data_IF_454437267078
#
_entry.id   IF_454437267078
#
_cell.length_a   1.000
_cell.length_b   1.000
_cell.length_c   1.000
_cell.angle_alpha   90.00
_cell.angle_beta   90.00
_cell.angle_gamma   90.00
#
_symmetry.space_group_name_H-M   'P 1'
#
loop_
_entity.id
_entity.type
_entity.pdbx_description
1 polymer ?
#
# COMPACT_ATOMS: atom_id res chain seq x y z
N UNK A 1 88.12 -10.52 28.59
CA UNK A 1 87.32 -9.18 27.79
C UNK A 1 85.85 -10.02 27.81
N UNK A 2 84.97 -9.41 28.60
CA UNK A 2 83.37 -10.49 27.98
C UNK A 2 82.26 -9.20 27.16
N UNK A 3 81.97 -9.79 26.30
CA UNK A 3 81.14 -8.78 25.32
C UNK A 3 80.12 -8.36 25.28
N UNK A 4 79.61 -8.23 26.48
CA UNK A 4 77.67 -8.27 26.77
C UNK A 4 77.46 -6.91 25.79
N UNK A 5 76.54 -7.43 24.67
CA UNK A 5 75.68 -6.25 24.12
C UNK A 5 74.64 -5.83 24.63
N UNK A 6 74.87 -4.56 24.07
CA UNK A 6 73.14 -3.88 24.65
C UNK A 6 72.22 -4.32 23.64
N UNK A 7 71.10 -4.62 24.57
CA UNK A 7 69.55 -4.90 24.18
C UNK A 7 68.67 -3.82 23.97
N UNK A 8 67.82 -3.65 22.83
CA UNK A 8 67.33 -2.64 22.98
C UNK A 8 65.78 -2.99 23.55
N UNK A 9 64.83 -2.07 24.55
CA UNK A 9 63.82 -2.34 24.93
C UNK A 9 62.88 -2.32 24.22
N UNK A 10 61.91 -3.58 23.61
CA UNK A 10 60.86 -3.36 22.27
C UNK A 10 59.65 -2.47 22.58
N UNK A 11 59.67 -1.32 21.97
CA UNK A 11 58.72 -0.51 21.66
C UNK A 11 56.98 -1.19 21.73
N UNK A 12 56.59 -0.75 22.97
CA UNK A 12 55.20 -0.66 23.51
C UNK A 12 54.75 -0.37 21.86
N UNK A 13 54.27 -0.86 21.11
CA UNK A 13 53.35 -0.29 20.60
C UNK A 13 51.94 0.59 21.30
N UNK A 14 51.30 1.55 20.58
CA UNK A 14 50.02 2.13 21.25
C UNK A 14 48.84 1.01 20.85
N UNK A 15 48.21 0.16 21.92
CA UNK A 15 47.58 -0.49 21.42
C UNK A 15 45.72 0.08 21.26
N UNK A 16 45.07 0.05 20.36
CA UNK A 16 44.47 0.27 19.79
C UNK A 16 42.66 -0.22 21.14
N UNK A 17 42.35 1.03 21.88
CA UNK A 17 40.74 0.47 22.06
C UNK A 17 40.26 -0.42 21.20
N UNK A 18 39.50 -1.44 22.27
CA UNK A 18 39.53 -2.59 21.97
C UNK A 18 37.84 -1.93 21.00
N UNK A 19 37.52 -2.74 19.64
CA UNK A 19 36.45 -2.03 19.00
C UNK A 19 35.36 -2.73 19.95
N UNK A 20 34.07 -1.67 20.45
CA UNK A 20 33.10 -2.18 21.40
C UNK A 20 32.26 -2.99 20.71
N UNK A 21 31.32 -3.86 21.77
CA UNK A 21 30.77 -4.95 21.43
C UNK A 21 29.36 -4.49 20.44
N UNK A 22 28.64 -5.17 19.74
CA UNK A 22 27.41 -5.15 19.17
C UNK A 22 26.40 -4.39 19.69
N UNK A 23 26.32 -4.78 20.60
CA UNK A 23 25.13 -4.54 21.91
C UNK A 23 25.38 -2.99 22.67
N UNK A 24 26.68 -3.09 22.82
CA UNK A 24 27.39 -1.42 23.31
C UNK A 24 27.07 -0.52 21.86
N UNK A 25 27.56 -0.63 20.64
CA UNK A 25 27.18 0.56 19.48
C UNK A 25 26.19 0.33 19.56
N UNK A 26 24.71 -0.16 20.06
CA UNK A 26 23.53 0.29 19.67
C UNK A 26 23.13 1.35 20.65
N UNK A 27 23.47 1.58 22.14
CA UNK A 27 23.11 2.20 23.00
C UNK A 27 23.99 3.70 22.62
N UNK A 28 25.13 3.65 21.86
CA UNK A 28 25.72 5.22 21.29
C UNK A 28 24.75 5.82 20.22
N UNK A 29 24.73 7.22 21.17
CA UNK A 29 23.99 7.93 20.21
C UNK A 29 24.38 8.31 18.95
N UNK A 30 23.72 7.73 17.90
CA UNK A 30 24.44 8.19 16.46
C UNK A 30 24.45 10.02 16.09
N UNK A 31 25.52 10.45 15.71
CA UNK A 31 25.68 11.72 15.66
C UNK A 31 25.15 11.97 13.92
N UNK A 32 24.07 12.34 14.22
CA UNK A 32 23.50 13.49 13.38
C UNK A 32 23.88 13.82 11.72
N UNK A 33 24.05 13.45 10.96
CA UNK A 33 24.65 14.10 9.99
C UNK A 33 24.01 14.69 9.35
N UNK A 34 24.24 16.08 8.79
CA UNK A 34 23.31 17.31 8.33
C UNK A 34 23.54 16.58 6.67
N UNK A 35 22.32 16.01 6.22
CA UNK A 35 22.29 15.60 4.73
C UNK A 35 22.32 16.50 3.77
N UNK A 36 23.32 16.62 2.82
CA UNK A 36 22.79 17.29 1.79
C UNK A 36 22.11 16.67 0.69
N UNK A 37 20.90 17.59 -0.12
CA UNK A 37 20.11 17.30 -0.74
C UNK A 37 18.84 17.26 -0.22
N UNK A 38 17.89 16.54 -1.60
CA UNK A 38 16.55 16.53 -1.01
C UNK A 38 16.15 15.20 -1.14
N UNK A 39 15.20 14.77 -0.19
CA UNK A 39 14.79 13.61 -0.58
C UNK A 39 14.92 12.64 -1.80
N UNK A 40 15.30 11.10 -1.63
CA UNK A 40 14.84 10.10 -2.87
C UNK A 40 13.51 10.37 -3.00
N UNK A 41 13.04 10.47 -4.74
CA UNK A 41 12.51 10.36 -4.82
C UNK A 41 11.68 12.13 -5.37
N UNK A 42 12.32 13.38 -4.82
CA UNK A 42 11.85 14.40 -4.91
C UNK A 42 10.62 15.43 -6.16
N UNK A 43 11.57 14.73 -6.86
CA UNK A 43 10.25 15.08 -8.54
C UNK A 43 9.87 14.13 -8.77
N UNK A 44 9.06 13.20 -7.94
CA UNK A 44 7.87 12.74 -8.53
C UNK A 44 6.96 13.01 -7.48
N UNK A 45 7.37 13.75 -5.87
CA UNK A 45 6.73 14.11 -4.73
C UNK A 45 6.41 15.72 -5.07
N UNK A 46 6.89 16.29 -5.72
CA UNK A 46 6.39 17.44 -6.27
C UNK A 46 4.82 18.01 -7.15
N UNK A 47 4.48 16.67 -7.10
CA UNK A 47 2.58 16.97 -7.85
C UNK A 47 1.54 16.68 -6.74
N UNK A 48 2.67 16.13 -5.51
CA UNK A 48 1.59 15.68 -4.30
C UNK A 48 1.11 16.78 -3.46
N UNK A 49 1.86 17.99 -3.57
CA UNK A 49 1.67 19.14 -2.76
C UNK A 49 0.18 18.91 -2.20
N UNK A 50 0.39 18.41 -1.17
CA UNK A 50 -1.36 18.59 -0.44
C UNK A 50 -1.36 20.57 -0.41
N UNK A 51 -2.03 21.34 -1.18
CA UNK A 51 -2.32 22.74 -0.59
C UNK A 51 -2.23 23.41 1.00
N UNK A 52 -1.98 22.37 1.90
CA UNK A 52 -2.67 22.55 2.92
C UNK A 52 -1.66 23.78 3.78
N UNK A 53 -0.47 24.08 3.38
CA UNK A 53 0.97 25.16 3.65
C UNK A 53 1.08 25.74 3.18
N UNK A 54 0.91 26.36 2.51
CA UNK A 54 1.00 27.54 0.96
C UNK A 54 0.28 28.66 1.61
N UNK A 55 0.55 29.39 2.78
CA UNK A 55 0.11 30.39 2.55
C UNK A 55 1.07 31.46 2.89
N UNK A 56 1.93 31.55 2.82
CA UNK A 56 2.96 32.24 2.77
C UNK A 56 4.80 32.24 1.99
N UNK A 57 3.97 31.86 0.44
CA UNK A 57 5.66 32.03 -0.35
C UNK A 57 5.15 33.63 -1.58
N UNK A 58 5.47 34.44 -0.39
CA UNK A 58 5.36 36.14 -1.34
C UNK A 58 7.19 35.66 -1.57
N UNK A 59 7.84 35.01 -2.68
CA UNK A 59 8.78 34.85 -2.81
C UNK A 59 9.37 35.19 -3.89
N UNK A 60 10.09 35.80 -4.63
CA UNK A 60 10.33 36.57 -5.69
C UNK A 60 10.56 35.18 -6.61
N UNK A 61 9.48 35.23 -8.11
CA UNK A 61 9.52 34.23 -8.96
C UNK A 61 10.39 34.51 -9.88
N UNK A 62 10.78 33.94 -10.81
CA UNK A 62 10.97 33.84 -11.79
C UNK A 62 10.78 35.09 -12.77
N UNK A 63 10.78 35.46 -13.37
CA UNK A 63 9.88 36.72 -14.68
C UNK A 63 9.32 35.35 -15.74
N UNK A 64 10.46 34.36 -16.19
CA UNK A 64 10.25 33.89 -17.02
C UNK A 64 8.99 32.31 -16.65
N UNK A 65 8.78 32.29 -15.69
CA UNK A 65 7.90 31.23 -14.81
C UNK A 65 6.99 32.13 -14.90
N UNK A 66 5.29 31.42 -15.81
CA UNK A 66 4.08 31.85 -15.33
C UNK A 66 4.03 31.47 -14.16
N UNK A 67 2.43 32.55 -13.55
CA UNK A 67 1.85 32.19 -12.66
C UNK A 67 0.87 30.72 -12.43
N UNK A 68 1.35 29.92 -12.14
CA UNK A 68 0.68 28.23 -12.27
C UNK A 68 -0.99 28.66 -10.96
N UNK A 69 -1.17 29.72 -10.35
CA UNK A 69 -2.19 29.88 -9.60
C UNK A 69 -3.25 29.27 -10.46
N UNK A 70 -4.61 28.56 -10.02
CA UNK A 70 -5.34 27.85 -10.90
C UNK A 70 -6.33 29.30 -11.04
N UNK A 71 -6.92 29.51 -12.26
CA UNK A 71 -7.70 30.49 -12.23
C UNK A 71 -9.21 29.66 -12.80
N UNK A 72 -10.07 30.62 -11.60
CA UNK A 72 -11.48 29.89 -12.30
C UNK A 72 -12.30 29.82 -13.83
N UNK A 73 -12.52 28.64 -14.23
CA UNK A 73 -12.88 28.81 -15.63
C UNK A 73 -14.43 29.24 -15.81
N UNK A 74 -15.03 29.94 -15.01
CA UNK A 74 -16.13 29.97 -15.29
C UNK A 74 -16.61 31.91 -15.19
N UNK A 75 -17.71 32.00 -14.98
CA UNK A 75 -18.28 33.55 -15.48
C UNK A 75 -17.77 34.36 -14.40
N UNK A 76 -16.94 35.30 -14.18
CA UNK A 76 -16.32 36.03 -13.00
C UNK A 76 -17.99 37.00 -12.44
N UNK A 77 -18.88 36.57 -11.48
CA UNK A 77 -19.52 37.10 -11.10
C UNK A 77 -19.40 38.41 -10.42
N UNK A 78 -19.37 39.90 -11.13
CA UNK A 78 -19.02 40.82 -10.17
C UNK A 78 -18.91 40.91 -9.24
N UNK A 79 -17.88 41.29 -8.61
CA UNK A 79 -17.89 41.63 -6.80
C UNK A 79 -18.97 42.80 -6.67
N UNK A 80 -19.89 42.30 -6.37
CA UNK A 80 -21.34 43.42 -5.56
C UNK A 80 -20.48 43.37 -4.25
N UNK A 81 -20.33 44.28 -3.12
CA UNK A 81 -19.99 44.51 -1.85
C UNK A 81 -20.80 43.80 -1.28
N UNK A 82 -20.40 43.21 -0.21
CA UNK A 82 -21.86 42.32 0.53
C UNK A 82 -21.54 43.12 1.42
N UNK A 83 -23.32 44.00 1.47
CA UNK A 83 -23.99 44.33 2.86
C UNK A 83 -23.67 43.14 3.68
N UNK A 84 -23.62 42.57 4.71
CA UNK A 84 -23.36 41.77 5.39
C UNK A 84 -25.00 41.13 5.94
N UNK A 85 -25.42 39.85 5.23
CA UNK A 85 -26.47 38.99 5.24
C UNK A 85 -26.47 38.23 6.02
N UNK A 86 -27.08 37.65 7.45
CA UNK A 86 -26.66 36.92 8.63
C UNK A 86 -26.50 35.48 7.89
N UNK A 87 -25.75 35.10 8.88
CA UNK A 87 -24.83 34.05 8.67
C UNK A 87 -26.05 32.75 8.56
N UNK A 88 -25.77 32.53 6.62
CA UNK A 88 -27.16 30.88 6.88
C UNK A 88 -26.02 29.70 7.43
N UNK A 89 -26.69 29.14 8.51
CA UNK A 89 -26.48 28.28 9.05
C UNK A 89 -25.55 27.17 8.26
N UNK A 90 -24.79 26.35 8.28
CA UNK A 90 -24.35 25.26 7.40
C UNK A 90 -25.42 24.17 7.07
N UNK A 91 -25.65 24.17 5.50
CA UNK A 91 -26.47 23.51 5.22
C UNK A 91 -26.00 22.03 5.51
N UNK A 92 -26.62 21.01 6.20
CA UNK A 92 -25.74 19.62 7.05
C UNK A 92 -25.33 18.65 5.61
N UNK A 93 -24.20 18.57 5.79
CA UNK A 93 -23.34 17.81 4.36
C UNK A 93 -24.50 16.67 4.55
N UNK A 94 -25.01 16.26 3.00
CA UNK A 94 -25.54 15.23 2.83
C UNK A 94 -25.58 14.13 3.63
N UNK A 95 -26.00 13.51 4.78
CA UNK A 95 -26.31 12.36 5.86
C UNK A 95 -25.75 10.98 4.70
N UNK A 96 -24.37 10.50 5.14
CA UNK A 96 -23.45 9.38 4.40
C UNK A 96 -24.72 8.61 4.29
N UNK A 97 -25.36 7.98 3.62
CA UNK A 97 -26.25 6.85 3.63
C UNK A 97 -25.71 5.98 4.53
N UNK A 98 -25.70 5.10 5.55
CA UNK A 98 -24.94 3.62 5.88
C UNK A 98 -25.38 3.10 4.61
N UNK A 99 -24.20 2.25 3.79
CA UNK A 99 -24.72 1.38 2.94
C UNK A 99 -24.73 0.28 4.03
N UNK A 100 -26.03 -0.36 3.88
CA UNK A 100 -26.41 -1.31 4.52
C UNK A 100 -25.52 -2.84 3.97
N UNK A 101 -24.59 -2.94 4.54
CA UNK A 101 -24.04 -4.12 4.49
C UNK A 101 -25.19 -4.97 4.01
N UNK A 102 -24.99 -5.41 2.61
CA UNK A 102 -25.89 -6.52 1.96
C UNK A 102 -25.75 -7.39 2.71
N UNK A 103 -26.68 -8.28 2.60
CA UNK A 103 -26.29 -10.34 3.13
C UNK A 103 -25.32 -10.50 2.40
N UNK A 104 -24.76 -10.13 1.03
CA UNK A 104 -24.26 -11.08 0.24
C UNK A 104 -22.80 -10.13 0.45
N UNK A 105 -22.51 -8.84 1.05
CA UNK A 105 -21.05 -8.62 1.53
C UNK A 105 -21.09 -9.37 2.69
N UNK A 106 -22.26 -9.88 4.04
CA UNK A 106 -22.05 -10.72 5.12
C UNK A 106 -21.18 -11.54 4.81
N UNK A 107 -21.94 -12.49 3.85
CA UNK A 107 -21.74 -13.94 3.01
C UNK A 107 -20.19 -13.83 2.58
N UNK A 108 -19.79 -12.77 1.80
CA UNK A 108 -18.40 -12.90 1.31
C UNK A 108 -17.34 -12.88 2.30
N UNK A 109 -17.80 -11.84 3.29
CA UNK A 109 -16.95 -11.90 4.78
C UNK A 109 -17.05 -12.85 5.57
N UNK A 110 -17.60 -14.02 5.54
CA UNK A 110 -17.41 -14.77 5.83
C UNK A 110 -16.94 -16.09 5.56
N UNK A 111 -17.05 -16.24 4.25
CA UNK A 111 -16.36 -16.87 3.17
C UNK A 111 -14.95 -16.83 3.31
N UNK A 112 -14.55 -15.54 3.31
CA UNK A 112 -12.89 -15.15 3.50
C UNK A 112 -12.67 -15.55 5.35
N UNK A 113 -13.37 -15.92 5.97
CA UNK A 113 -12.83 -15.64 7.17
C UNK A 113 -12.62 -17.50 7.38
N UNK A 114 -13.44 -18.20 6.58
CA UNK A 114 -12.96 -19.70 6.91
C UNK A 114 -11.80 -19.76 6.05
N UNK A 115 -11.45 -19.59 4.63
CA UNK A 115 -10.33 -19.50 4.11
C UNK A 115 -8.75 -18.70 4.92
N UNK A 116 -9.14 -17.73 5.87
CA UNK A 116 -8.21 -17.75 6.70
C UNK A 116 -8.03 -18.08 7.94
N UNK A 117 -8.93 -19.09 7.61
CA UNK A 117 -8.59 -19.84 9.42
C UNK A 117 -7.50 -21.18 9.87
N UNK A 118 -6.72 -20.31 10.49
CA UNK A 118 -5.59 -20.80 11.13
C UNK A 118 -5.67 -22.40 11.15
N UNK A 119 -6.44 -23.38 11.50
CA UNK A 119 -6.92 -24.46 11.92
C UNK A 119 -7.19 -25.47 10.91
N UNK A 120 -8.26 -24.62 10.06
CA UNK A 120 -8.66 -25.30 8.68
C UNK A 120 -7.23 -25.40 7.86
N UNK A 121 -6.19 -24.40 7.74
CA UNK A 121 -5.02 -24.34 6.50
C UNK A 121 -3.57 -25.32 7.84
N UNK A 122 -4.03 -25.54 9.07
CA UNK A 122 -3.31 -26.63 9.35
C UNK A 122 -3.52 -27.70 9.03
N UNK A 123 -4.24 -28.02 9.03
CA UNK A 123 -5.11 -29.70 8.50
C UNK A 123 -5.21 -29.78 7.22
N UNK A 124 -4.89 -28.60 6.42
CA UNK A 124 -4.64 -29.34 5.08
C UNK A 124 -3.55 -29.31 4.73
N UNK A 125 -2.26 -28.72 5.52
CA UNK A 125 -0.80 -28.75 5.47
C UNK A 125 -0.54 -30.25 5.96
N UNK A 126 -1.12 -30.86 6.88
CA UNK A 126 -1.03 -32.36 7.51
C UNK A 126 -1.10 -33.34 6.33
N UNK A 127 -2.49 -32.54 5.76
CA UNK A 127 -2.94 -33.99 4.60
C UNK A 127 -1.93 -33.82 3.58
N UNK A 128 -1.34 -32.50 3.23
CA UNK A 128 -0.18 -32.53 2.00
C UNK A 128 0.87 -33.35 2.05
N UNK A 129 0.97 -33.03 3.65
CA UNK A 129 2.12 -34.33 4.02
C UNK A 129 1.88 -35.22 4.60
N UNK A 130 0.64 -35.91 4.24
CA UNK A 130 0.61 -37.49 4.43
C UNK A 130 0.27 -37.92 6.12
N UNK A 131 0.10 -37.01 6.69
CA UNK A 131 -0.08 -36.99 8.01
C UNK A 131 -1.09 -37.18 8.77
N UNK A 132 -1.17 -38.18 9.89
CA UNK A 132 -2.95 -38.62 10.05
C UNK A 132 -3.45 -37.66 10.68
N UNK A 133 -4.65 -37.59 10.29
CA UNK A 133 -5.61 -36.88 10.99
C UNK A 133 -6.43 -37.54 12.11
N UNK A 134 -6.56 -36.36 13.35
CA UNK A 134 -7.36 -36.88 14.56
C UNK A 134 -9.24 -36.85 13.60
N UNK A 135 -9.83 -37.54 14.28
CA UNK A 135 -11.20 -37.71 14.07
C UNK A 135 -11.89 -36.39 14.11
N UNK A 136 -11.31 -35.56 15.63
CA UNK A 136 -11.78 -34.17 15.36
C UNK A 136 -11.46 -33.35 14.25
N UNK A 137 -10.53 -33.20 13.98
CA UNK A 137 -9.79 -32.97 12.86
C UNK A 137 -10.81 -32.68 11.83
N UNK A 138 -11.07 -34.45 11.01
CA UNK A 138 -11.55 -34.34 9.92
C UNK A 138 -12.91 -34.12 9.99
N UNK A 139 -13.75 -34.33 11.45
CA UNK A 139 -15.12 -33.25 11.20
C UNK A 139 -14.91 -31.90 11.55
N UNK A 140 -14.34 -30.99 11.93
CA UNK A 140 -13.98 -29.87 11.76
C UNK A 140 -13.82 -29.54 10.58
N UNK A 141 -12.64 -30.12 9.67
CA UNK A 141 -12.63 -29.90 8.08
C UNK A 141 -14.16 -29.59 7.14
N UNK A 142 -14.66 -31.12 7.25
CA UNK A 142 -15.96 -31.11 6.47
C UNK A 142 -17.23 -30.13 6.97
N UNK A 143 -17.42 -29.88 8.52
CA UNK A 143 -18.20 -28.53 9.05
C UNK A 143 -17.96 -27.36 8.61
N UNK A 144 -16.66 -27.13 8.02
CA UNK A 144 -16.14 -25.61 7.93
C UNK A 144 -16.08 -25.70 6.00
N UNK A 145 -15.86 -27.02 4.97
CA UNK A 145 -16.21 -27.15 4.09
C UNK A 145 -17.89 -27.43 3.46
N UNK A 146 -18.74 -27.94 4.10
CA UNK A 146 -20.37 -27.38 4.41
C UNK A 146 -20.94 -26.11 3.72
N UNK A 147 -19.79 -25.30 5.36
CA UNK A 147 -20.34 -24.16 5.73
C UNK A 147 -19.99 -23.07 4.23
N UNK A 148 -18.81 -23.60 3.65
CA UNK A 148 -18.32 -22.65 2.81
C UNK A 148 -19.07 -22.81 1.55
N UNK A 149 -18.99 -24.22 0.79
CA UNK A 149 -19.92 -24.82 -0.12
C UNK A 149 -21.30 -23.94 0.28
N UNK A 150 -22.11 -24.14 1.20
CA UNK A 150 -23.47 -23.43 1.25
C UNK A 150 -23.08 -22.11 1.64
N UNK A 151 -22.55 -21.40 1.72
CA UNK A 151 -22.22 -19.58 1.54
C UNK A 151 -21.71 -19.06 0.03
N UNK A 152 -20.80 -19.90 -0.73
CA UNK A 152 -20.81 -19.91 -2.30
C UNK A 152 -21.95 -20.08 -2.92
N UNK A 153 -22.96 -20.96 -2.58
CA UNK A 153 -24.26 -21.29 -3.20
C UNK A 153 -25.22 -20.15 -2.93
N UNK A 154 -25.73 -19.62 -1.54
CA UNK A 154 -26.12 -18.25 -1.50
C UNK A 154 -25.83 -17.24 -1.96
N UNK A 155 -24.32 -17.05 -2.65
CA UNK A 155 -23.79 -15.46 -3.25
C UNK A 155 -24.29 -16.51 -5.01
N UNK A 156 -24.23 -17.23 -4.94
CA UNK A 156 -24.87 -17.70 -6.29
C UNK A 156 -23.36 -18.09 -7.51
N UNK A 157 -22.53 -18.34 -7.12
CA UNK A 157 -21.42 -18.73 -7.28
C UNK A 157 -21.74 -20.33 -7.57
N UNK A 158 -22.58 -20.25 -8.77
CA UNK A 158 -22.30 -22.06 -9.24
C UNK A 158 -21.14 -22.16 -10.15
N UNK A 159 -20.33 -22.89 -9.25
CA UNK A 159 -18.98 -23.13 -9.74
C UNK A 159 -19.13 -24.09 -11.07
N UNK A 160 -20.15 -24.68 -11.06
CA UNK A 160 -20.82 -25.82 -12.32
C UNK A 160 -20.94 -24.90 -13.48
N UNK A 161 -21.77 -24.01 -13.19
CA UNK A 161 -22.13 -23.22 -14.47
C UNK A 161 -20.90 -22.10 -15.19
N UNK A 162 -20.04 -21.82 -13.83
CA UNK A 162 -18.82 -21.19 -14.28
C UNK A 162 -17.88 -21.58 -14.92
N UNK A 163 -17.45 -23.27 -14.50
CA UNK A 163 -16.75 -23.82 -15.49
C UNK A 163 -16.83 -24.37 -16.96
N UNK A 164 -18.34 -24.08 -17.53
CA UNK A 164 -19.03 -24.48 -18.51
C UNK A 164 -19.12 -22.82 -19.44
N UNK A 165 -18.99 -21.53 -18.51
CA UNK A 165 -19.46 -20.61 -19.49
C UNK A 165 -17.73 -20.33 -19.93
N UNK A 166 -16.43 -20.58 -18.91
CA UNK A 166 -15.07 -20.73 -19.28
C UNK A 166 -14.59 -20.94 -21.01
N UNK A 167 -15.44 -22.34 -21.15
CA UNK A 167 -14.76 -23.32 -22.44
C UNK A 167 -15.56 -22.52 -23.44
N UNK A 168 -16.64 -21.38 -23.44
CA UNK A 168 -17.42 -20.99 -24.27
C UNK A 168 -16.59 -20.13 -24.87
N UNK A 169 -16.03 -18.88 -24.28
CA UNK A 169 -15.41 -17.72 -24.60
C UNK A 169 -13.74 -18.52 -24.95
N UNK A 170 -13.73 -18.57 -26.43
CA UNK A 170 -12.49 -18.71 -26.66
C UNK A 170 -11.11 -17.44 -26.06
N UNK A 171 -10.12 -18.10 -25.46
CA UNK A 171 -9.38 -16.80 -24.84
C UNK A 171 -8.56 -16.11 -26.13
N UNK A 172 -7.94 -16.90 -27.25
CA UNK A 172 -7.51 -16.61 -28.23
C UNK A 172 -8.60 -15.66 -29.41
N UNK A 173 -9.96 -15.90 -29.19
CA UNK A 173 -10.68 -14.65 -29.53
C UNK A 173 -10.74 -13.47 -29.03
N UNK A 174 -11.08 -13.55 -27.45
CA UNK A 174 -10.47 -12.18 -26.29
C UNK A 174 -8.75 -11.44 -27.15
N UNK A 175 -7.98 -11.78 -27.50
CA UNK A 175 -6.56 -11.71 -27.45
C UNK A 175 -6.49 -10.77 -29.21
N UNK A 176 -7.74 -11.54 -29.64
CA UNK A 176 -7.41 -11.28 -31.39
C UNK A 176 -8.64 -9.72 -31.64
N UNK A 177 -9.82 -9.94 -30.66
CA UNK A 177 -10.36 -8.40 -30.41
C UNK A 177 -9.58 -7.48 -29.95
N UNK A 178 -8.14 -7.38 -28.95
CA UNK A 178 -7.69 -6.78 -28.12
C UNK A 178 -6.83 -6.06 -29.06
N UNK A 179 -6.78 -6.77 -30.15
CA UNK A 179 -5.34 -6.33 -30.74
C UNK A 179 -6.11 -5.70 -32.31
N UNK A 180 -7.37 -6.36 -32.98
CA UNK A 180 -7.86 -5.50 -33.60
C UNK A 180 -8.05 -3.61 -33.28
N UNK A 181 -8.11 -3.38 -32.49
CA UNK A 181 -8.37 -1.81 -32.04
C UNK A 181 -6.80 -1.61 -32.31
N UNK A 182 -6.93 -0.54 -33.72
CA UNK A 182 -6.30 -0.03 -34.42
C UNK A 182 -6.46 1.74 -33.88
N UNK A 183 -5.91 1.87 -32.84
CA UNK A 183 -5.35 3.39 -32.54
C UNK A 183 -5.14 4.65 -33.09
N UNK A 184 -5.06 4.16 -34.56
CA UNK A 184 -4.32 5.45 -35.47
C UNK A 184 -5.11 6.43 -35.74
N UNK A 185 -6.53 5.66 -35.36
CA UNK A 185 -8.28 7.18 -35.43
C UNK A 185 -7.50 8.24 -34.61
N UNK A 186 -7.30 8.19 -33.71
CA UNK A 186 -6.32 9.20 -32.41
C UNK A 186 -5.26 10.27 -33.04
N UNK A 187 -4.45 9.56 -33.51
CA UNK A 187 -3.21 10.26 -34.11
C UNK A 187 -3.46 11.56 -35.20
N UNK A 188 -4.17 11.99 -35.50
CA UNK A 188 -5.36 12.90 -36.38
C UNK A 188 -6.03 14.12 -35.74
N UNK A 189 -5.18 14.53 -34.77
CA UNK A 189 -5.90 15.89 -34.14
C UNK A 189 -4.44 16.78 -33.65
#
# INVERSE_FOLDING_TARGET
MSRKKKSRKPASAPIAKPKLSKAELANVEKRVRKKTGKQAGNRQQEAKVDSKNTTNQQSQKDPRLGSKKPIELGKLATKAEKAQKPVKKPVPLAAVRPVSISQEQTAQQMLLAIEQDEKLQLIITKQEDDLELTEAEVDYYNDMMERHQALTDELGVDEEALEQSSKSIDEESLWDKLDSHDFSDFDKE
#
